data_IF_000676984094
#
_entry.id   IF_000676984094
#
_cell.length_a   1.000
_cell.length_b   1.000
_cell.length_c   1.000
_cell.angle_alpha   90.00
_cell.angle_beta   90.00
_cell.angle_gamma   90.00
#
_symmetry.space_group_name_H-M   'P 1'
#
loop_
_entity.id
_entity.type
_entity.pdbx_description
1 polymer ?
#
# COMPACT_ATOMS: atom_id res chain seq x y z
N UNK A 1 -43.40 -30.51 -6.03
CA UNK A 1 -42.14 -29.82 -5.36
C UNK A 1 -41.58 -28.88 -6.65
N UNK A 2 -42.15 -27.38 -6.41
CA UNK A 2 -41.77 -26.45 -7.77
C UNK A 2 -40.61 -25.95 -7.13
N UNK A 3 -39.58 -26.18 -8.27
CA UNK A 3 -37.97 -25.38 -8.00
C UNK A 3 -38.46 -23.82 -8.28
N UNK A 4 -38.66 -23.00 -7.29
CA UNK A 4 -38.20 -20.81 -7.33
C UNK A 4 -36.86 -20.97 -8.44
N UNK A 5 -36.98 -20.87 -9.45
CA UNK A 5 -36.10 -20.48 -9.81
C UNK A 5 -35.77 -18.87 -9.53
N UNK A 6 -34.82 -18.79 -8.86
CA UNK A 6 -35.04 -17.33 -8.39
C UNK A 6 -34.22 -16.22 -9.87
N UNK A 7 -35.39 -15.32 -9.60
CA UNK A 7 -35.42 -14.59 -10.95
C UNK A 7 -34.04 -13.57 -10.73
N UNK A 8 -32.94 -13.79 -11.64
CA UNK A 8 -31.58 -12.87 -11.88
C UNK A 8 -32.05 -11.39 -11.09
N UNK A 9 -31.30 -10.97 -10.08
CA UNK A 9 -31.79 -9.57 -9.74
C UNK A 9 -31.59 -8.36 -10.78
N UNK A 10 -32.45 -7.77 -10.78
CA UNK A 10 -31.84 -6.60 -12.00
C UNK A 10 -31.24 -5.68 -10.86
N UNK A 11 -29.96 -5.33 -11.77
CA UNK A 11 -29.15 -4.45 -10.95
C UNK A 11 -29.47 -3.17 -9.91
N UNK A 12 -30.56 -2.56 -10.74
CA UNK A 12 -31.36 -1.19 -9.84
C UNK A 12 -31.80 -1.35 -9.03
N UNK A 13 -32.00 -2.60 -7.88
CA UNK A 13 -32.56 -2.56 -6.78
C UNK A 13 -31.37 -3.50 -5.38
N UNK A 14 -30.22 -3.51 -6.17
CA UNK A 14 -29.00 -3.79 -5.03
C UNK A 14 -28.62 -2.51 -4.07
N UNK A 15 -28.57 -2.53 -3.18
CA UNK A 15 -27.83 -1.48 -1.61
C UNK A 15 -26.43 -1.64 -2.70
N UNK A 16 -26.14 -0.11 -2.67
CA UNK A 16 -24.66 0.16 -3.12
C UNK A 16 -23.62 -0.74 -2.13
N UNK A 17 -24.08 -1.08 -0.99
CA UNK A 17 -23.53 -1.75 0.24
C UNK A 17 -23.08 -3.05 -0.68
N UNK A 18 -24.31 -3.63 -1.38
CA UNK A 18 -23.45 -4.92 -1.52
C UNK A 18 -23.47 -5.35 -2.82
N UNK A 19 -23.08 -4.21 -3.72
CA UNK A 19 -22.33 -4.52 -5.14
C UNK A 19 -20.89 -4.19 -4.80
N UNK A 20 -19.89 -5.28 -5.25
CA UNK A 20 -18.44 -5.50 -4.86
C UNK A 20 -17.50 -4.01 -5.87
N UNK A 21 -18.16 -3.53 -6.64
CA UNK A 21 -17.71 -1.95 -6.94
C UNK A 21 -17.41 -1.31 -6.12
N UNK A 22 -18.21 -1.14 -5.08
CA UNK A 22 -18.27 -0.49 -4.40
C UNK A 22 -18.09 -0.57 -2.46
N UNK A 23 -17.19 -2.07 -2.73
CA UNK A 23 -17.27 -2.33 -1.51
C UNK A 23 -15.83 -1.32 -0.92
N UNK A 24 -15.01 -1.34 -0.04
CA UNK A 24 -13.97 -0.46 0.85
C UNK A 24 -12.57 -1.02 -0.02
N UNK A 25 -12.32 -0.13 -0.82
CA UNK A 25 -11.12 -0.59 -1.46
C UNK A 25 -9.68 -0.82 -0.05
N UNK A 26 -9.11 -2.24 -0.83
CA UNK A 26 -8.05 -2.36 0.22
C UNK A 26 -6.66 -2.10 -0.28
N UNK A 27 -6.47 -1.83 -1.28
CA UNK A 27 -5.07 -1.24 -1.80
C UNK A 27 -5.43 -0.16 -3.25
N UNK A 28 -4.25 0.43 -3.52
CA UNK A 28 -4.38 1.20 -4.69
C UNK A 28 -4.55 0.80 -5.49
N UNK A 29 -4.07 -0.19 -6.13
CA UNK A 29 -4.73 -0.80 -7.33
C UNK A 29 -6.35 -1.43 -7.38
N UNK A 30 -6.32 -1.86 -6.05
CA UNK A 30 -7.94 -2.04 -5.91
C UNK A 30 -9.41 -0.77 -6.18
N UNK A 31 -8.73 0.15 -5.68
CA UNK A 31 -9.49 1.39 -5.73
C UNK A 31 -9.35 1.90 -7.62
N UNK A 32 -8.44 1.51 -8.07
CA UNK A 32 -7.86 1.79 -9.68
C UNK A 32 -8.88 1.00 -10.27
N UNK A 33 -8.97 -0.33 -9.88
CA UNK A 33 -10.14 -1.43 -10.87
C UNK A 33 -11.41 -0.58 -9.98
N UNK A 34 -11.94 -0.81 -9.25
CA UNK A 34 -13.36 -0.67 -9.03
C UNK A 34 -13.18 1.48 -9.50
N UNK A 35 -13.02 2.03 -10.01
CA UNK A 35 -13.21 3.53 -10.18
C UNK A 35 -12.96 3.13 -11.57
N UNK A 36 -12.30 2.77 -12.22
CA UNK A 36 -12.59 1.90 -13.55
C UNK A 36 -13.80 0.99 -13.53
N UNK A 37 -14.42 0.21 -13.02
CA UNK A 37 -15.54 -0.33 -13.25
C UNK A 37 -16.52 0.56 -13.20
N UNK A 38 -16.63 1.92 -12.12
CA UNK A 38 -17.95 3.10 -11.98
C UNK A 38 -17.41 3.38 -13.61
N UNK A 39 -17.11 4.06 -14.10
CA UNK A 39 -16.55 4.76 -15.42
C UNK A 39 -16.93 4.07 -16.21
N UNK A 40 -16.67 2.66 -16.80
CA UNK A 40 -17.22 1.59 -17.40
C UNK A 40 -18.81 1.36 -17.75
N UNK A 41 -19.36 1.33 -16.37
CA UNK A 41 -21.04 1.35 -15.99
C UNK A 41 -21.85 2.22 -16.58
N UNK A 42 -21.18 3.33 -16.20
CA UNK A 42 -21.19 4.40 -16.85
C UNK A 42 -21.47 4.82 -18.17
N UNK A 43 -20.45 4.80 -19.11
CA UNK A 43 -20.29 4.52 -20.33
C UNK A 43 -21.37 3.34 -21.18
N UNK A 44 -20.93 2.46 -20.64
CA UNK A 44 -22.22 1.31 -20.86
C UNK A 44 -23.93 1.47 -20.69
N UNK A 45 -24.07 2.51 -20.14
CA UNK A 45 -25.48 3.30 -20.28
C UNK A 45 -25.38 4.14 -20.70
N UNK A 46 -24.44 4.90 -21.54
CA UNK A 46 -25.59 5.65 -23.09
C UNK A 46 -26.18 5.14 -23.94
N UNK A 47 -27.35 5.92 -23.84
CA UNK A 47 -28.40 5.23 -24.80
C UNK A 47 -28.04 5.71 -26.42
N UNK A 48 -27.85 4.77 -26.97
CA UNK A 48 -27.74 4.99 -28.78
C UNK A 48 -28.13 6.65 -28.89
N UNK A 49 -27.61 7.08 -29.95
CA UNK A 49 -27.74 8.70 -30.59
C UNK A 49 -29.22 8.54 -30.63
N UNK A 50 -30.02 9.41 -30.28
CA UNK A 50 -31.39 9.27 -31.44
C UNK A 50 -31.30 10.64 -32.02
N UNK A 51 -31.68 10.64 -32.77
CA UNK A 51 -32.30 12.13 -33.80
C UNK A 51 -33.62 12.48 -33.11
N UNK A 52 -33.57 14.05 -32.51
CA UNK A 52 -34.44 14.24 -32.07
C UNK A 52 -35.36 14.88 -32.99
N UNK A 53 -36.64 14.70 -33.06
CA UNK A 53 -37.90 14.86 -33.53
C UNK A 53 -38.06 16.58 -33.43
N UNK A 54 -38.33 16.98 -32.32
CA UNK A 54 -38.58 18.02 -31.79
C UNK A 54 -38.03 18.42 -30.53
N UNK A 55 -37.99 19.97 -29.96
CA UNK A 55 -36.96 20.51 -28.87
C UNK A 55 -37.69 19.81 -27.64
N UNK A 56 -39.02 18.88 -27.36
CA UNK A 56 -38.86 18.27 -26.17
C UNK A 56 -38.23 16.72 -25.82
N UNK A 57 -37.90 16.83 -27.52
CA UNK A 57 -36.88 15.37 -27.82
C UNK A 57 -35.31 16.19 -26.41
N UNK A 58 -34.95 17.15 -27.61
CA UNK A 58 -33.14 17.59 -26.98
C UNK A 58 -33.85 18.08 -25.50
N UNK A 59 -34.49 18.57 -24.59
CA UNK A 59 -34.82 18.63 -23.29
C UNK A 59 -34.60 17.43 -22.63
N UNK A 60 -35.43 16.49 -22.87
CA UNK A 60 -35.77 15.05 -21.84
C UNK A 60 -34.09 14.36 -22.41
N UNK A 61 -33.28 14.59 -23.63
CA UNK A 61 -31.94 13.89 -23.61
C UNK A 61 -30.77 15.13 -22.77
N UNK A 62 -30.89 16.14 -22.72
CA UNK A 62 -30.46 17.02 -21.70
C UNK A 62 -30.35 16.54 -20.45
N UNK A 63 -31.68 16.37 -19.52
CA UNK A 63 -31.95 15.76 -18.02
C UNK A 63 -31.56 14.79 -18.68
N UNK A 64 -31.67 13.25 -18.94
CA UNK A 64 -30.73 11.99 -18.98
C UNK A 64 -29.84 12.85 -18.76
N UNK A 65 -28.82 13.17 -19.82
CA UNK A 65 -27.09 13.86 -19.90
C UNK A 65 -26.84 13.73 -18.58
N UNK A 66 -27.35 14.92 -18.06
CA UNK A 66 -27.37 15.75 -16.41
C UNK A 66 -27.55 14.96 -15.12
N UNK A 67 -28.53 13.55 -15.04
CA UNK A 67 -28.98 12.95 -14.37
C UNK A 67 -27.71 12.01 -14.09
N UNK A 68 -27.76 11.54 -15.47
CA UNK A 68 -26.11 10.26 -15.73
C UNK A 68 -24.96 10.83 -14.98
N UNK A 69 -24.52 12.46 -15.56
CA UNK A 69 -23.53 12.92 -14.68
C UNK A 69 -23.46 12.89 -13.58
N UNK A 70 -24.51 13.40 -12.84
CA UNK A 70 -24.78 13.34 -11.38
C UNK A 70 -24.65 11.89 -10.56
N UNK A 71 -25.44 11.09 -11.04
CA UNK A 71 -24.92 9.38 -10.45
C UNK A 71 -23.63 9.06 -10.43
N UNK A 72 -22.73 9.58 -11.75
CA UNK A 72 -20.96 9.16 -11.81
C UNK A 72 -20.45 9.80 -10.74
N UNK A 73 -20.78 11.27 -10.49
CA UNK A 73 -19.65 11.50 -9.44
C UNK A 73 -20.69 11.31 -8.26
N UNK A 74 -21.80 11.12 -7.21
CA UNK A 74 -22.19 10.45 -6.60
C UNK A 74 -21.52 8.94 -6.09
N UNK A 75 -21.67 8.26 -7.36
CA UNK A 75 -20.74 6.76 -7.06
C UNK A 75 -19.52 6.39 -6.95
N UNK A 76 -19.20 7.71 -8.10
CA UNK A 76 -17.36 8.09 -7.44
C UNK A 76 -17.12 8.78 -6.36
N UNK A 77 -17.69 9.66 -5.47
CA UNK A 77 -17.39 10.19 -4.48
C UNK A 77 -17.73 9.23 -3.32
N UNK A 78 -18.66 8.29 -3.65
CA UNK A 78 -18.96 7.17 -2.74
C UNK A 78 -17.34 6.15 -2.59
N UNK A 79 -17.32 5.91 -3.74
CA UNK A 79 -15.70 5.06 -3.47
C UNK A 79 -14.71 5.99 -3.00
N UNK A 80 -14.19 6.96 -3.18
CA UNK A 80 -13.44 8.46 -2.70
C UNK A 80 -13.44 8.37 -1.49
N UNK A 81 -14.47 8.57 -0.54
CA UNK A 81 -14.78 8.36 0.66
C UNK A 81 -14.43 6.94 1.60
N UNK A 82 -14.78 5.73 0.74
CA UNK A 82 -14.56 5.00 0.97
C UNK A 82 -12.84 4.40 1.46
N UNK A 83 -12.33 4.98 0.46
CA UNK A 83 -10.97 5.30 -0.03
C UNK A 83 -10.22 5.78 0.96
N UNK A 84 -10.96 7.13 1.83
CA UNK A 84 -10.22 8.14 2.45
C UNK A 84 -10.04 7.43 4.08
N UNK A 85 -11.40 6.84 4.10
CA UNK A 85 -11.36 6.35 5.14
C UNK A 85 -10.51 5.24 6.04
N UNK A 86 -10.33 4.27 4.86
CA UNK A 86 -9.30 2.98 4.66
C UNK A 86 -8.08 3.49 4.84
N UNK A 87 -7.62 4.84 3.90
CA UNK A 87 -5.84 5.25 4.24
C UNK A 87 -6.00 5.82 5.65
N UNK A 88 -7.00 6.16 5.87
CA UNK A 88 -6.97 7.10 7.65
C UNK A 88 -6.30 5.58 8.96
N UNK A 89 -7.35 4.76 8.41
CA UNK A 89 -7.21 3.54 8.95
C UNK A 89 -5.74 2.80 9.42
N UNK A 90 -5.29 3.08 7.82
CA UNK A 90 -3.91 2.26 7.57
C UNK A 90 -3.08 3.12 8.26
N UNK A 91 -2.87 4.25 8.17
CA UNK A 91 -2.31 5.33 8.54
C UNK A 91 -2.07 5.25 10.42
N UNK A 92 -3.25 5.35 10.75
CA UNK A 92 -3.05 5.27 12.86
C UNK A 92 -3.07 3.87 12.68
N UNK A 93 -2.39 2.81 11.29
CA UNK A 93 -2.08 1.04 12.59
C UNK A 93 -0.48 1.66 11.92
N UNK A 94 0.15 2.39 10.88
CA UNK A 94 1.21 2.46 10.85
C UNK A 94 1.94 3.16 11.52
N UNK A 95 1.53 4.06 12.55
CA UNK A 95 2.08 4.55 13.82
C UNK A 95 1.80 3.62 14.60
N UNK A 96 1.04 2.90 15.10
CA UNK A 96 0.74 1.87 15.81
C UNK A 96 2.11 1.58 16.26
N UNK A 97 2.20 0.70 14.78
CA UNK A 97 3.74 -0.21 14.78
C UNK A 97 4.66 0.47 14.95
N UNK A 98 5.25 1.59 14.24
CA UNK A 98 6.35 2.36 14.29
C UNK A 98 6.71 2.74 16.11
N UNK A 99 5.84 2.78 16.98
CA UNK A 99 5.88 3.06 18.34
C UNK A 99 6.12 1.87 18.99
N UNK A 100 5.73 0.87 18.22
CA UNK A 100 5.83 -0.82 18.72
C UNK A 100 7.50 -0.93 19.07
N UNK A 101 7.59 -0.69 17.21
CA UNK A 101 9.23 -1.36 17.07
C UNK A 101 10.31 -0.39 17.64
N UNK A 102 9.97 1.38 17.76
CA UNK A 102 10.43 1.80 18.48
C UNK A 102 10.92 1.61 20.16
N UNK A 103 9.51 1.11 20.56
CA UNK A 103 10.11 0.42 22.21
C UNK A 103 10.55 -0.73 21.68
N UNK A 104 10.58 -1.79 21.19
CA UNK A 104 11.03 -3.53 21.23
C UNK A 104 12.84 -2.95 21.11
N UNK A 105 12.98 -1.94 19.92
CA UNK A 105 14.17 -1.66 19.69
C UNK A 105 15.07 -0.76 21.06
N UNK A 106 14.32 -0.11 22.06
CA UNK A 106 14.76 0.76 23.23
C UNK A 106 15.08 -0.80 24.08
N UNK A 107 14.13 -1.30 24.01
CA UNK A 107 14.16 -3.16 25.13
C UNK A 107 15.61 -3.65 24.59
N UNK A 108 15.66 -3.65 23.28
CA UNK A 108 16.68 -4.47 22.60
C UNK A 108 18.25 -3.93 23.58
N UNK A 109 18.47 -2.51 23.33
CA UNK A 109 19.53 -1.88 23.41
C UNK A 109 19.64 -1.79 25.29
N UNK A 110 19.28 -2.30 26.17
CA UNK A 110 18.97 -2.15 27.54
C UNK A 110 19.53 -3.35 27.69
N UNK A 111 18.98 -4.76 26.82
CA UNK A 111 19.58 -5.82 27.17
C UNK A 111 20.85 -6.17 26.09
N UNK A 112 20.82 -5.24 25.73
CA UNK A 112 22.77 -5.64 24.98
C UNK A 112 23.33 -4.44 26.00
N UNK A 113 22.97 -3.42 27.03
CA UNK A 113 24.02 -2.83 27.43
C UNK A 113 24.32 -3.49 28.96
N UNK A 114 23.27 -4.24 29.46
CA UNK A 114 23.22 -5.06 30.68
C UNK A 114 24.31 -6.19 30.28
N UNK A 115 23.98 -7.04 29.16
CA UNK A 115 25.42 -7.96 28.60
C UNK A 115 26.67 -7.24 28.91
N UNK A 116 27.08 -6.17 28.56
CA UNK A 116 28.40 -5.79 28.58
C UNK A 116 28.74 -5.56 29.63
N UNK A 117 28.02 -5.05 30.61
CA UNK A 117 28.35 -4.84 32.28
C UNK A 117 28.08 -6.38 32.98
N UNK A 118 27.71 -6.97 32.92
CA UNK A 118 28.08 -8.43 33.28
C UNK A 118 29.47 -8.62 33.16
N UNK A 119 29.71 -8.54 31.84
CA UNK A 119 31.73 -9.04 31.30
C UNK A 119 32.52 -8.58 32.06
N UNK A 120 32.35 -7.10 32.50
CA UNK A 120 33.36 -6.12 33.35
C UNK A 120 33.16 -5.98 34.31
N UNK A 121 32.42 -6.77 35.07
CA UNK A 121 32.16 -6.67 36.49
C UNK A 121 33.08 -8.01 37.10
N UNK A 122 33.52 -9.24 36.57
CA UNK A 122 34.66 -10.41 36.83
C UNK A 122 36.21 -10.20 37.18
N UNK A 123 37.31 -8.75 36.99
CA UNK A 123 38.32 -8.73 37.11
C UNK A 123 38.62 -8.56 38.75
N UNK A 124 38.64 -9.25 39.49
CA UNK A 124 39.93 -8.94 40.61
C UNK A 124 40.76 -8.43 40.48
N UNK A 125 41.12 -6.73 40.91
CA UNK A 125 42.63 -6.54 40.69
C UNK A 125 43.81 -7.56 41.66
N UNK A 126 44.61 -7.76 40.65
CA UNK A 126 45.94 -8.47 40.85
C UNK A 126 46.97 -7.40 40.73
N UNK A 127 47.44 -6.54 41.47
CA UNK A 127 49.16 -5.69 41.68
C UNK A 127 49.97 -6.68 40.92
N UNK A 128 50.98 -6.93 40.46
CA UNK A 128 52.38 -7.10 40.52
C UNK A 128 53.38 -6.51 39.24
N UNK A 129 53.98 -6.43 39.25
CA UNK A 129 55.13 -5.43 38.93
C UNK A 129 56.20 -5.98 37.71
N UNK A 130 56.73 -5.21 36.80
CA UNK A 130 57.30 -4.88 36.12
C UNK A 130 58.01 -6.42 35.12
N UNK A 131 58.67 -6.13 33.74
CA UNK A 131 59.11 -6.92 33.32
C UNK A 131 59.33 -6.52 31.91
N UNK A 132 60.11 -5.30 31.21
CA UNK A 132 60.87 -4.51 29.97
C UNK A 132 60.79 -6.12 29.39
N UNK A 133 60.85 -5.41 27.90
CA UNK A 133 61.60 -5.87 26.46
C UNK A 133 61.46 -5.90 25.72
N UNK A 134 61.58 -5.08 24.75
CA UNK A 134 62.10 -4.35 23.30
C UNK A 134 62.53 -5.65 22.38
N UNK A 135 61.57 -6.24 21.30
CA UNK A 135 62.04 -6.60 19.94
C UNK A 135 61.05 -6.47 18.90
N UNK A 136 60.68 -5.64 18.17
CA UNK A 136 61.50 -5.41 16.78
C UNK A 136 61.18 -5.85 15.79
N UNK A 137 61.25 -5.21 14.61
CA UNK A 137 60.94 -5.60 13.03
C UNK A 137 59.43 -6.23 12.33
N UNK A 138 58.81 -5.46 11.93
CA UNK A 138 58.43 -5.01 10.24
C UNK A 138 57.98 -6.41 9.49
N UNK A 139 56.77 -5.93 8.77
CA UNK A 139 56.85 -6.79 7.86
C UNK A 139 55.55 -5.92 6.74
N UNK A 140 56.27 -5.64 5.65
CA UNK A 140 55.23 -4.89 4.86
C UNK A 140 53.88 -4.47 4.54
N UNK A 141 53.52 -3.38 4.00
CA UNK A 141 52.17 -3.21 3.69
C UNK A 141 51.93 -3.46 2.33
N UNK A 142 50.74 -4.10 1.57
CA UNK A 142 50.71 -4.03 0.45
C UNK A 142 49.17 -3.61 0.08
N UNK A 143 48.91 -2.29 -0.46
CA UNK A 143 47.84 -1.81 -0.89
C UNK A 143 47.51 -2.82 -1.94
N UNK A 144 46.29 -3.22 -1.88
CA UNK A 144 45.59 -2.96 -3.06
C UNK A 144 44.28 -2.44 -3.25
N UNK A 145 44.34 -1.44 -3.76
CA UNK A 145 43.39 -0.70 -4.77
C UNK A 145 42.56 -1.20 -6.03
N UNK A 146 41.43 -0.92 -5.60
CA UNK A 146 40.57 -0.51 -7.24
C UNK A 146 40.27 -1.46 -8.34
N UNK A 147 39.75 -1.81 -9.14
CA UNK A 147 39.61 -2.56 -10.15
C UNK A 147 37.80 -2.49 -10.26
N UNK A 148 37.11 -2.00 -11.49
CA UNK A 148 36.13 -1.26 -11.77
C UNK A 148 35.58 -2.47 -12.64
N UNK A 149 34.19 -2.57 -12.92
CA UNK A 149 33.68 -3.56 -14.23
C UNK A 149 33.55 -4.36 -14.45
N UNK A 150 32.40 -4.86 -14.87
CA UNK A 150 31.64 -5.22 -16.04
C UNK A 150 30.54 -5.84 -16.26
N UNK A 151 30.36 -5.29 -16.70
CA UNK A 151 28.43 -5.52 -18.08
C UNK A 151 29.06 -6.49 -18.62
N UNK A 152 28.27 -8.07 -18.60
CA UNK A 152 27.88 -8.82 -19.33
C UNK A 152 26.65 -9.26 -19.92
N UNK A 153 26.14 -8.90 -21.23
CA UNK A 153 24.90 -9.74 -22.01
C UNK A 153 24.60 -10.51 -21.88
N UNK A 154 23.63 -11.39 -22.04
CA UNK A 154 23.24 -12.12 -22.90
C UNK A 154 21.61 -12.44 -23.23
N UNK A 155 21.49 -12.11 -24.63
CA UNK A 155 20.24 -12.07 -25.55
C UNK A 155 19.76 -13.83 -25.61
N UNK A 156 18.15 -13.45 -25.99
CA UNK A 156 17.70 -14.39 -26.38
C UNK A 156 17.64 -15.71 -26.23
N UNK A 157 16.34 -16.52 -26.38
CA UNK A 157 15.22 -17.15 -27.15
C UNK A 157 13.78 -16.67 -27.54
#
# INVERSE_FOLDING_TARGET
MATEIARPSTPEGRRRDDDPVFSTPTSKADLGLKLALIQQRHYANVSEPTTPTCGADVERELVAMKKQQDDFFDDYAFIMRKANKWMDEQKVKIEKMERECAQLRAQAAELEGEGQQAETSSVPETTSASGSLENSRGRKRKSIGEGEGSEAQKKRA
#
